data_IF_773646207976
#
_entry.id   IF_773646207976
#
_cell.length_a   1.000
_cell.length_b   1.000
_cell.length_c   1.000
_cell.angle_alpha   90.00
_cell.angle_beta   90.00
_cell.angle_gamma   90.00
#
_symmetry.space_group_name_H-M   'P 1'
#
loop_
_entity.id
_entity.type
_entity.pdbx_description
1 polymer ?
#
# COMPACT_ATOMS: atom_id res chain seq x y z
N UNK A 1 7.59 6.57 1.20
CA UNK A 1 7.16 5.51 2.47
C UNK A 1 6.30 4.79 2.73
N UNK A 2 6.17 3.88 2.12
CA UNK A 2 5.31 2.51 1.62
C UNK A 2 4.70 1.61 2.33
N UNK A 3 4.44 2.13 3.79
CA UNK A 3 3.70 1.67 4.72
C UNK A 3 2.61 3.22 4.99
N UNK A 4 1.10 2.89 4.73
CA UNK A 4 0.29 3.35 5.15
C UNK A 4 -1.22 2.97 6.16
N UNK A 5 -1.25 3.87 6.54
CA UNK A 5 -3.23 3.53 7.18
C UNK A 5 -3.91 3.27 6.34
N UNK A 6 -4.82 2.00 6.33
CA UNK A 6 -6.04 1.43 5.70
C UNK A 6 -7.29 2.33 5.47
N UNK A 7 -7.46 3.54 6.80
CA UNK A 7 -8.48 4.10 7.63
C UNK A 7 -7.82 5.42 8.10
N UNK A 8 -8.63 5.87 8.46
CA UNK A 8 -8.90 7.69 9.15
C UNK A 8 -8.76 6.96 10.72
N UNK A 9 -7.95 7.11 11.48
CA UNK A 9 -7.51 6.50 12.94
C UNK A 9 -8.21 7.79 13.77
N UNK A 10 -8.13 8.92 13.38
CA UNK A 10 -9.35 9.47 14.21
C UNK A 10 -10.79 9.22 14.20
N UNK A 11 -11.20 9.82 12.61
CA UNK A 11 -12.71 9.29 12.89
C UNK A 11 -13.37 7.72 13.12
N UNK A 12 -12.30 6.92 13.34
CA UNK A 12 -12.60 5.44 13.92
C UNK A 12 -12.43 5.58 15.47
N UNK A 13 -11.76 6.03 15.66
CA UNK A 13 -11.96 6.49 17.17
C UNK A 13 -13.07 7.17 17.85
N UNK A 14 -13.35 8.23 17.33
CA UNK A 14 -14.40 9.33 17.51
C UNK A 14 -15.95 8.41 17.33
N UNK A 15 -16.06 7.77 16.51
CA UNK A 15 -17.05 6.44 16.39
C UNK A 15 -17.44 5.53 17.45
N UNK A 16 -16.43 5.16 18.33
CA UNK A 16 -16.48 4.35 19.30
C UNK A 16 -16.39 4.79 20.74
N UNK A 17 -16.58 6.43 20.62
CA UNK A 17 -16.63 7.59 21.55
C UNK A 17 -15.21 7.87 22.11
N UNK A 18 -14.66 7.65 21.55
CA UNK A 18 -12.68 8.16 21.93
C UNK A 18 -12.85 9.84 21.02
N UNK A 19 -13.50 11.01 21.42
CA UNK A 19 -13.32 12.52 21.25
C UNK A 19 -11.80 12.76 21.69
N UNK A 20 -11.20 13.72 20.93
CA UNK A 20 -10.00 14.69 20.97
C UNK A 20 -10.01 14.81 22.37
N UNK A 21 -10.96 15.53 23.18
CA UNK A 21 -11.06 15.91 24.31
C UNK A 21 -10.25 14.69 25.59
N UNK A 22 -11.23 13.49 25.11
CA UNK A 22 -11.06 12.45 26.03
C UNK A 22 -9.77 11.42 25.54
N UNK A 23 -9.31 11.66 24.38
CA UNK A 23 -7.98 11.01 24.01
C UNK A 23 -6.99 11.71 24.92
N UNK A 24 -6.77 13.37 25.09
CA UNK A 24 -6.57 14.23 26.41
C UNK A 24 -6.53 13.84 27.16
N UNK A 25 -7.70 14.51 27.89
CA UNK A 25 -7.61 13.89 29.56
C UNK A 25 -7.36 12.28 30.03
N UNK A 26 -7.27 11.43 29.06
CA UNK A 26 -7.35 10.33 29.44
C UNK A 26 -5.59 9.64 28.93
N UNK A 27 -5.13 10.90 29.03
CA UNK A 27 -3.26 10.72 28.17
C UNK A 27 -3.02 9.78 27.31
N UNK A 28 -3.92 9.33 26.33
CA UNK A 28 -3.61 8.28 25.44
C UNK A 28 -2.73 7.96 24.29
N UNK A 29 -2.97 9.71 23.74
CA UNK A 29 -1.94 10.29 23.01
C UNK A 29 -1.43 11.86 22.98
N UNK A 30 -0.31 12.00 23.34
CA UNK A 30 0.16 13.24 22.99
C UNK A 30 -0.28 14.01 21.34
N UNK A 31 0.05 15.54 21.37
CA UNK A 31 -0.69 16.44 20.43
C UNK A 31 0.03 16.35 19.20
N UNK A 32 1.64 16.09 19.48
CA UNK A 32 2.27 15.85 17.85
C UNK A 32 2.03 14.50 17.06
N UNK A 33 1.56 13.09 18.54
CA UNK A 33 0.94 11.93 17.57
C UNK A 33 -0.79 12.06 16.72
N UNK A 34 -1.47 12.93 17.82
CA UNK A 34 -2.75 13.34 17.14
C UNK A 34 -2.45 14.06 16.13
N UNK A 35 -1.42 14.95 15.82
CA UNK A 35 -1.50 15.79 14.00
C UNK A 35 -0.41 14.63 13.13
N UNK A 36 0.15 13.73 13.70
CA UNK A 36 0.69 12.84 12.69
C UNK A 36 -0.66 12.22 12.47
N UNK A 37 -1.50 11.80 13.27
CA UNK A 37 -2.47 10.84 12.93
C UNK A 37 -3.33 11.25 11.99
N UNK A 38 -3.58 13.12 11.78
CA UNK A 38 -4.76 13.67 11.43
C UNK A 38 -3.88 13.66 9.77
N UNK A 39 -2.99 13.71 9.66
CA UNK A 39 -1.97 13.97 8.21
C UNK A 39 -1.95 12.28 7.57
N UNK A 40 -2.30 11.59 8.56
CA UNK A 40 -2.27 9.91 8.11
C UNK A 40 -0.67 9.50 7.77
N UNK A 41 0.21 10.27 8.69
CA UNK A 41 1.57 9.85 9.09
C UNK A 41 1.55 8.55 10.22
N UNK A 42 2.78 7.63 9.53
CA UNK A 42 2.85 6.69 10.62
C UNK A 42 3.65 7.00 11.90
N UNK A 43 2.56 6.70 13.19
CA UNK A 43 2.98 6.74 14.56
C UNK A 43 3.82 6.00 14.96
N UNK A 44 4.57 5.83 15.67
CA UNK A 44 4.99 5.06 16.79
C UNK A 44 4.28 3.68 17.34
N UNK A 45 4.97 2.44 17.14
CA UNK A 45 4.38 1.15 17.52
C UNK A 45 3.47 1.17 18.92
N UNK A 46 4.22 2.06 19.65
CA UNK A 46 3.01 2.09 20.83
C UNK A 46 2.22 3.01 20.67
N UNK A 47 1.56 3.73 19.72
CA UNK A 47 1.03 4.32 19.13
C UNK A 47 -0.32 3.86 18.67
N UNK A 48 0.50 2.70 17.81
CA UNK A 48 -0.10 1.64 17.10
C UNK A 48 -1.00 0.58 18.11
N UNK A 49 -0.18 0.07 18.83
CA UNK A 49 -0.53 -0.70 19.80
C UNK A 49 -1.85 -0.14 20.65
N UNK A 50 -1.46 1.23 21.29
CA UNK A 50 -2.79 2.04 21.87
C UNK A 50 -4.04 1.81 20.79
N UNK A 51 -3.97 2.11 19.72
CA UNK A 51 -4.95 2.20 18.80
C UNK A 51 -5.66 0.93 18.82
N UNK A 52 -5.23 -0.10 17.92
CA UNK A 52 -5.27 -1.54 18.23
C UNK A 52 -6.73 -2.50 19.46
N UNK A 53 -5.66 -1.84 20.58
CA UNK A 53 -6.58 -1.51 21.82
C UNK A 53 -7.62 -1.18 21.97
N UNK A 54 -7.56 -0.02 21.62
CA UNK A 54 -9.28 0.99 22.03
C UNK A 54 -10.34 0.67 20.69
N UNK A 55 -9.65 0.19 19.41
CA UNK A 55 -10.16 -0.55 18.23
C UNK A 55 -10.92 -1.73 18.29
N UNK A 56 -10.33 -2.74 19.09
CA UNK A 56 -10.24 -4.06 19.01
C UNK A 56 -10.16 -4.79 18.23
N UNK A 57 -8.69 -4.43 17.26
CA UNK A 57 -8.21 -4.73 15.99
C UNK A 57 -7.20 -5.24 16.30
N UNK A 58 -6.51 -6.14 15.36
CA UNK A 58 -5.55 -6.25 14.68
C UNK A 58 -4.44 -5.64 13.71
N UNK A 59 -3.21 -4.95 14.05
CA UNK A 59 -2.38 -4.16 13.53
C UNK A 59 -2.42 -4.72 12.19
N UNK A 60 -2.50 -5.44 11.14
CA UNK A 60 -3.05 -5.96 9.29
C UNK A 60 -4.14 -4.84 9.71
N UNK A 61 -5.57 -4.68 10.73
CA UNK A 61 -6.71 -3.87 9.87
C UNK A 61 -6.60 -2.42 9.85
N UNK A 62 -5.17 -2.18 10.13
CA UNK A 62 -4.48 -0.60 10.25
C UNK A 62 -3.71 -0.66 9.12
N UNK A 63 -2.48 -0.89 9.10
CA UNK A 63 -2.14 -0.95 8.20
C UNK A 63 -1.65 -1.54 6.91
N UNK A 64 -1.59 -1.24 5.92
CA UNK A 64 -1.13 -1.85 4.19
C UNK A 64 0.33 -1.26 4.04
N UNK A 65 0.61 -2.19 3.14
CA UNK A 65 1.47 -1.91 2.24
C UNK A 65 1.55 -1.32 1.30
N UNK A 66 1.62 -0.14 0.34
CA UNK A 66 1.34 0.51 -0.78
C UNK A 66 2.57 0.92 -1.36
N UNK A 67 3.08 0.19 -2.47
CA UNK A 67 4.20 -0.01 -3.07
C UNK A 67 4.23 1.48 -3.96
N UNK A 68 5.38 2.32 -3.53
CA UNK A 68 5.95 3.65 -3.90
C UNK A 68 5.78 3.73 -5.67
N UNK A 69 5.66 2.53 -6.39
CA UNK A 69 5.72 2.81 -7.56
C UNK A 69 4.41 1.82 -8.08
N UNK A 70 3.91 2.38 -8.46
CA UNK A 70 2.08 1.39 -9.09
C UNK A 70 3.10 1.26 -10.27
N UNK A 71 3.41 0.10 -11.29
CA UNK A 71 3.21 0.11 -12.32
C UNK A 71 1.73 0.64 -13.06
N UNK A 72 2.43 1.44 -14.61
CA UNK A 72 2.22 1.94 -15.08
C UNK A 72 0.41 0.80 -15.76
N UNK A 73 -0.41 1.44 -16.32
CA UNK A 73 -1.36 0.63 -16.80
C UNK A 73 -1.37 -0.16 -17.63
N UNK A 74 -0.96 -0.21 -18.41
CA UNK A 74 0.08 -1.03 -19.62
C UNK A 74 0.86 -2.47 -18.73
N UNK A 75 1.74 -1.98 -18.07
CA UNK A 75 2.46 -3.10 -16.78
C UNK A 75 2.09 -3.62 -16.11
N UNK A 76 0.67 -3.37 -16.00
CA UNK A 76 -0.65 -4.30 -14.97
C UNK A 76 -1.27 -4.62 -15.94
N UNK A 77 -1.42 -4.64 -16.95
CA UNK A 77 -2.59 -5.36 -18.20
C UNK A 77 -1.35 -6.11 -18.87
N UNK A 78 -0.01 -6.12 -18.79
CA UNK A 78 0.57 -7.17 -19.56
C UNK A 78 0.91 -8.27 -18.13
N UNK A 79 1.29 -7.85 -16.79
CA UNK A 79 1.29 -9.28 -15.80
C UNK A 79 -0.01 -9.72 -15.58
N UNK A 80 -1.21 -8.74 -15.85
CA UNK A 80 -2.41 -9.63 -15.72
C UNK A 80 -2.85 -10.73 -17.38
N UNK A 81 -2.37 -10.07 -18.54
CA UNK A 81 -2.11 -11.22 -19.85
C UNK A 81 -1.51 -12.23 -19.45
N UNK A 82 -0.06 -12.49 -18.74
CA UNK A 82 0.57 -13.52 -18.23
C UNK A 82 0.19 -14.42 -17.18
N UNK A 83 -0.65 -14.39 -16.07
CA UNK A 83 -1.58 -14.80 -15.26
C UNK A 83 -2.82 -15.70 -15.98
N UNK A 84 -3.11 -15.18 -17.01
CA UNK A 84 -4.25 -15.94 -17.40
C UNK A 84 -3.60 -16.79 -18.97
N UNK A 85 -2.39 -17.00 -18.75
CA UNK A 85 -1.85 -17.83 -20.07
C UNK A 85 -2.01 -17.10 -21.27
N UNK A 86 -1.98 -16.08 -21.32
CA UNK A 86 -1.66 -14.90 -22.50
C UNK A 86 0.23 -14.72 -22.79
N UNK A 87 0.28 -14.22 -23.83
CA UNK A 87 1.40 -13.80 -24.64
C UNK A 87 1.91 -14.60 -25.71
N UNK A 88 2.70 -14.59 -26.24
CA UNK A 88 3.54 -15.76 -27.80
C UNK A 88 3.92 -16.76 -27.50
N UNK A 89 3.08 -18.49 -27.33
CA UNK A 89 3.52 -19.19 -27.30
C UNK A 89 4.59 -19.21 -28.65
N UNK A 90 6.05 -19.36 -28.21
CA UNK A 90 7.33 -19.74 -29.33
C UNK A 90 7.11 -20.90 -29.60
N UNK A 91 7.17 -21.52 -30.21
CA UNK A 91 7.45 -23.26 -30.96
C UNK A 91 8.48 -22.91 -31.96
N UNK A 92 9.38 -22.24 -32.25
CA UNK A 92 10.81 -22.41 -32.73
C UNK A 92 11.95 -22.79 -32.06
N UNK A 93 12.88 -23.08 -33.00
CA UNK A 93 14.28 -23.14 -32.17
C UNK A 93 14.73 -22.14 -31.43
N UNK A 94 16.10 -22.51 -29.96
CA UNK A 94 16.50 -21.80 -29.56
C UNK A 94 17.42 -20.45 -29.94
N UNK A 95 17.74 -21.15 -31.60
CA UNK A 95 18.32 -19.70 -32.14
C UNK A 95 17.65 -18.88 -33.24
N UNK A 96 16.13 -19.26 -33.16
CA UNK A 96 15.25 -18.06 -33.52
C UNK A 96 14.73 -17.38 -32.32
N UNK A 97 14.62 -17.97 -31.51
CA UNK A 97 14.14 -17.22 -30.10
C UNK A 97 15.64 -16.04 -29.80
N UNK A 98 16.89 -16.46 -30.38
CA UNK A 98 17.86 -15.31 -29.78
C UNK A 98 17.78 -14.63 -30.56
N UNK A 99 17.83 -14.85 -32.16
CA UNK A 99 17.79 -13.98 -33.28
C UNK A 99 16.49 -12.73 -32.86
N UNK A 100 15.15 -13.12 -32.50
CA UNK A 100 14.20 -12.36 -32.28
C UNK A 100 13.95 -11.38 -31.11
N UNK A 101 14.98 -11.43 -30.09
CA UNK A 101 15.62 -11.02 -29.10
C UNK A 101 16.29 -10.01 -29.44
N UNK A 102 17.47 -9.96 -30.34
CA UNK A 102 18.60 -9.29 -30.43
C UNK A 102 17.90 -8.60 -31.68
N UNK A 103 17.07 -8.71 -32.13
CA UNK A 103 16.37 -7.80 -33.37
C UNK A 103 15.92 -6.40 -32.38
N UNK A 104 16.25 -5.50 -32.48
CA UNK A 104 15.88 -3.58 -31.57
C UNK A 104 15.19 -3.47 -32.46
N UNK A 105 14.01 -2.78 -32.07
CA UNK A 105 12.11 -2.47 -32.81
C UNK A 105 13.11 -1.34 -33.20
N UNK A 106 13.45 -1.36 -34.54
CA UNK A 106 13.28 0.08 -35.39
C UNK A 106 12.19 0.61 -34.81
N UNK A 107 12.79 1.97 -33.91
CA UNK A 107 12.09 3.04 -33.98
C UNK A 107 11.62 3.90 -35.22
N UNK A 108 9.98 3.79 -35.05
CA UNK A 108 9.12 4.16 -36.16
C UNK A 108 9.41 6.24 -35.54
N UNK A 109 10.43 6.37 -36.39
CA UNK A 109 10.36 8.43 -36.47
C UNK A 109 9.18 9.15 -36.59
#
# INVERSE_FOLDING_TARGET
MSIKYKTEILPALKAIGYTQTRIRDEKLMGQATLQQLRHGELASWKTIDTVCRLLDCQPGDLLEYVADEIPNAETIAAIKELDNGGGEHFTGSTEEFVKKLLDEPAGEE
#
